data_IF_448940992712
#
_entry.id   IF_448940992712
#
_cell.length_a   1.000
_cell.length_b   1.000
_cell.length_c   1.000
_cell.angle_alpha   90.00
_cell.angle_beta   90.00
_cell.angle_gamma   90.00
#
_symmetry.space_group_name_H-M   'P 1'
#
loop_
_entity.id
_entity.type
_entity.pdbx_description
1 polymer ?
#
# COMPACT_ATOMS: atom_id res chain seq x y z
N UNK A 1 -10.70 16.56 11.95
CA UNK A 1 -9.48 15.67 11.23
C UNK A 1 -8.75 16.39 10.26
N UNK A 2 -7.61 16.49 10.17
CA UNK A 2 -6.83 17.10 8.72
C UNK A 2 -6.25 16.33 8.45
N UNK A 3 -5.79 15.91 7.07
CA UNK A 3 -4.65 15.23 6.52
C UNK A 3 -3.39 16.23 6.60
N UNK A 4 -2.14 15.45 6.24
CA UNK A 4 -0.81 16.21 6.56
C UNK A 4 -0.08 15.23 5.83
N UNK A 5 1.06 15.17 5.21
CA UNK A 5 2.39 14.37 4.62
C UNK A 5 1.54 13.71 2.93
N UNK A 6 2.03 12.53 2.60
CA UNK A 6 1.83 11.58 1.72
C UNK A 6 0.38 10.59 1.55
N UNK A 7 -0.58 10.66 0.43
CA UNK A 7 -1.37 9.42 0.48
C UNK A 7 -1.15 8.03 1.29
N UNK A 8 0.31 7.69 1.54
CA UNK A 8 0.30 6.32 2.21
C UNK A 8 0.02 6.66 3.75
N UNK A 9 0.71 7.94 4.53
CA UNK A 9 0.16 8.51 5.44
C UNK A 9 -1.11 8.53 5.88
N UNK A 10 -1.80 8.89 4.87
CA UNK A 10 -3.34 8.87 4.86
C UNK A 10 -4.22 7.79 5.23
N UNK A 11 -3.71 6.72 4.07
CA UNK A 11 -4.11 5.58 4.25
C UNK A 11 -3.69 4.29 5.74
N UNK A 12 -2.27 5.15 5.73
CA UNK A 12 -2.09 4.28 6.94
C UNK A 12 -2.59 4.58 8.64
N UNK A 13 -2.92 6.18 8.67
CA UNK A 13 -3.63 6.55 9.66
C UNK A 13 -4.98 6.91 9.85
N UNK A 14 -5.47 7.03 8.61
CA UNK A 14 -7.03 6.78 9.00
C UNK A 14 -8.10 5.74 9.87
N UNK A 15 -7.46 4.59 10.19
CA UNK A 15 -7.44 3.75 10.76
C UNK A 15 -8.09 4.18 12.18
N UNK A 16 -6.99 4.90 12.70
CA UNK A 16 -7.57 5.83 14.03
C UNK A 16 -8.99 6.29 14.16
N UNK A 17 -9.49 6.78 13.16
CA UNK A 17 -10.92 7.95 13.02
C UNK A 17 -11.48 7.41 13.33
N UNK A 18 -12.08 5.74 13.29
CA UNK A 18 -13.27 5.43 14.32
C UNK A 18 -12.93 5.29 15.48
N UNK A 19 -11.88 5.16 15.97
CA UNK A 19 -11.35 4.79 17.81
C UNK A 19 -11.90 6.61 18.23
N UNK A 20 -11.99 7.54 17.26
CA UNK A 20 -12.25 9.06 18.06
C UNK A 20 -13.90 8.35 18.70
N UNK A 21 -14.91 8.32 17.89
CA UNK A 21 -16.09 7.85 17.93
C UNK A 21 -16.17 6.71 19.47
N UNK A 22 -15.16 6.33 19.87
CA UNK A 22 -15.20 5.42 20.82
C UNK A 22 -14.55 5.61 21.81
N UNK A 23 -14.22 7.07 22.37
CA UNK A 23 -13.59 7.65 23.40
C UNK A 23 -14.68 7.93 24.23
N UNK A 24 -14.54 8.28 25.75
CA UNK A 24 -15.63 8.36 26.62
C UNK A 24 -16.33 9.59 26.43
N UNK A 25 -15.71 10.39 26.00
CA UNK A 25 -16.95 11.82 25.54
C UNK A 25 -16.49 12.09 24.15
N UNK A 26 -16.72 11.41 23.14
CA UNK A 26 -16.69 11.43 21.68
C UNK A 26 -17.36 12.29 20.98
N UNK A 27 -16.70 13.46 20.26
CA UNK A 27 -17.96 14.71 19.32
C UNK A 27 -18.84 13.90 18.86
N UNK A 28 -19.40 15.23 18.91
CA UNK A 28 -21.10 15.13 18.27
C UNK A 28 -20.99 15.21 16.88
N UNK A 29 -19.80 15.74 16.10
CA UNK A 29 -19.56 15.76 14.68
C UNK A 29 -18.11 15.12 14.55
N UNK A 30 -17.67 14.12 13.34
CA UNK A 30 -16.27 14.36 13.04
C UNK A 30 -16.38 14.87 11.50
N UNK A 31 -15.42 15.65 10.89
CA UNK A 31 -15.24 15.88 10.07
C UNK A 31 -14.14 15.65 9.53
N UNK A 32 -13.50 14.87 8.66
CA UNK A 32 -12.17 14.61 7.93
C UNK A 32 -12.00 15.41 6.73
N UNK A 33 -10.91 16.10 6.72
CA UNK A 33 -10.44 16.94 5.57
C UNK A 33 -9.70 16.00 4.75
N UNK A 34 -10.04 15.89 3.68
CA UNK A 34 -9.27 14.13 3.17
C UNK A 34 -9.00 14.99 1.50
N UNK A 35 -8.18 14.88 0.74
CA UNK A 35 -7.67 15.18 -0.31
C UNK A 35 -8.86 14.63 -1.81
N UNK A 36 -9.11 14.95 -2.51
CA UNK A 36 -10.68 14.48 -3.27
C UNK A 36 -10.43 13.24 -4.03
N UNK A 37 -9.31 13.12 -4.40
CA UNK A 37 -8.34 11.50 -4.71
C UNK A 37 -8.63 10.67 -4.07
N UNK A 38 -8.66 11.13 -3.14
CA UNK A 38 -8.78 9.63 -1.87
C UNK A 38 -10.07 9.28 -1.13
N UNK A 39 -11.31 9.92 -1.13
CA UNK A 39 -12.32 10.45 -0.81
C UNK A 39 -13.11 8.96 -0.75
N UNK A 40 -12.98 8.97 -2.04
CA UNK A 40 -13.85 7.37 -2.50
C UNK A 40 -13.74 6.34 -1.89
N UNK A 41 -12.27 6.18 -1.39
CA UNK A 41 -12.12 5.10 -0.39
C UNK A 41 -12.78 5.17 1.16
N UNK A 42 -13.33 6.18 0.93
CA UNK A 42 -14.31 6.30 2.49
C UNK A 42 -15.59 6.53 2.50
N UNK A 43 -16.44 5.90 1.40
CA UNK A 43 -17.56 6.35 1.21
C UNK A 43 -18.65 5.80 2.47
N UNK A 44 -18.13 4.55 2.77
CA UNK A 44 -18.94 3.85 3.60
C UNK A 44 -18.35 3.87 5.14
N UNK A 45 -17.81 4.92 5.46
CA UNK A 45 -17.00 5.21 6.87
C UNK A 45 -18.31 5.83 7.91
N UNK A 46 -18.98 5.15 8.28
CA UNK A 46 -20.14 5.47 9.43
C UNK A 46 -19.57 6.58 10.49
N UNK A 47 -18.05 6.66 10.86
CA UNK A 47 -17.77 7.16 11.75
C UNK A 47 -17.72 8.47 11.33
N UNK A 48 -17.75 9.05 10.08
CA UNK A 48 -17.44 10.38 9.50
C UNK A 48 -18.89 11.02 9.33
N UNK A 49 -19.26 12.49 9.71
CA UNK A 49 -20.16 13.13 9.37
C UNK A 49 -19.96 14.12 8.07
N UNK A 50 -18.94 13.63 7.70
CA UNK A 50 -18.66 14.59 6.34
C UNK A 50 -16.89 14.60 6.00
N UNK A 51 -16.68 14.45 5.28
CA UNK A 51 -15.75 14.07 3.83
C UNK A 51 -15.34 14.90 2.76
N UNK A 52 -14.54 16.09 3.14
CA UNK A 52 -14.46 17.05 1.47
C UNK A 52 -12.89 17.05 2.09
N UNK A 53 -12.11 17.85 0.87
CA UNK A 53 -11.02 18.59 0.55
C UNK A 53 -11.49 19.89 0.59
N UNK A 54 -11.33 20.40 1.80
CA UNK A 54 -11.72 22.08 2.39
C UNK A 54 -10.89 22.56 1.94
N UNK A 55 -9.44 22.20 1.46
CA UNK A 55 -8.47 23.87 1.21
C UNK A 55 -8.56 24.40 1.93
N UNK A 56 -9.00 26.35 1.60
CA UNK A 56 -8.68 26.89 2.37
C UNK A 56 -9.52 27.54 3.30
N UNK A 57 -10.58 26.54 3.19
CA UNK A 57 -12.41 27.07 3.91
C UNK A 57 -12.60 26.27 4.75
N UNK A 58 -11.60 25.42 5.98
CA UNK A 58 -12.48 24.38 6.66
C UNK A 58 -13.44 25.06 6.66
N UNK A 59 -14.89 23.75 7.59
CA UNK A 59 -15.73 23.93 8.89
C UNK A 59 -15.27 24.34 9.60
N UNK A 60 -16.22 25.72 10.43
CA UNK A 60 -16.05 25.92 11.83
C UNK A 60 -16.07 24.85 12.93
N UNK A 61 -15.24 24.33 13.66
CA UNK A 61 -15.02 23.71 14.27
C UNK A 61 -14.50 23.60 15.84
N UNK A 62 -15.20 22.90 16.75
CA UNK A 62 -14.37 23.18 18.49
C UNK A 62 -13.07 22.72 18.28
N UNK A 63 -12.41 21.81 18.11
CA UNK A 63 -11.33 21.47 17.72
C UNK A 63 -10.93 20.92 16.55
N UNK A 64 -9.60 20.97 16.17
CA UNK A 64 -9.14 20.13 15.15
C UNK A 64 -7.66 19.50 15.51
N UNK A 65 -7.38 18.50 14.55
CA UNK A 65 -6.07 17.90 14.81
C UNK A 65 -5.84 17.08 13.52
N UNK A 66 -4.04 17.27 13.61
CA UNK A 66 -3.18 16.54 12.46
C UNK A 66 -3.91 15.16 12.38
N UNK A 67 -3.73 14.12 11.14
CA UNK A 67 -4.06 12.70 11.30
C UNK A 67 -3.51 12.17 12.10
N UNK A 68 -1.87 12.66 12.16
CA UNK A 68 -0.81 11.72 12.51
C UNK A 68 0.01 12.08 13.65
N UNK A 69 -1.15 12.76 14.56
CA UNK A 69 -1.40 13.63 15.71
C UNK A 69 -2.10 12.74 16.51
N UNK A 70 -2.91 11.54 15.96
CA UNK A 70 -4.38 10.79 16.70
C UNK A 70 -3.58 9.87 17.58
N UNK A 71 -2.23 9.06 17.13
CA UNK A 71 -1.93 7.77 17.44
C UNK A 71 -1.22 8.18 19.03
N UNK A 72 -0.53 9.67 19.08
CA UNK A 72 0.15 10.14 20.54
C UNK A 72 -1.01 10.56 21.22
N UNK A 73 -2.30 11.11 20.74
CA UNK A 73 -3.42 11.73 21.43
C UNK A 73 -4.45 10.31 22.29
N UNK A 74 -4.04 9.44 21.36
CA UNK A 74 -4.94 7.77 21.47
C UNK A 74 -4.39 6.94 22.93
N UNK A 75 -2.53 7.51 23.37
CA UNK A 75 -2.41 6.87 23.80
C UNK A 75 -1.12 5.30 23.09
N UNK A 76 -1.51 5.72 21.73
CA UNK A 76 -0.70 4.57 20.92
C UNK A 76 0.40 3.65 21.51
N UNK A 77 0.77 2.60 21.73
CA UNK A 77 2.08 2.34 21.67
C UNK A 77 2.36 0.77 20.44
N UNK A 78 3.51 0.25 20.76
CA UNK A 78 3.89 -0.91 19.45
C UNK A 78 2.59 -2.07 19.77
N UNK A 79 2.18 -1.84 21.00
CA UNK A 79 0.80 -3.36 21.27
C UNK A 79 -0.52 -3.02 21.24
N UNK A 80 -0.69 -1.97 20.97
CA UNK A 80 -1.80 -0.91 20.96
C UNK A 80 -2.23 -0.69 19.37
N UNK A 81 -1.27 -0.49 18.39
CA UNK A 81 -1.32 -0.50 17.32
C UNK A 81 -2.46 -0.48 16.98
N UNK A 82 -3.80 0.14 16.72
CA UNK A 82 -5.01 -0.86 15.69
C UNK A 82 -4.98 -1.69 14.89
N UNK A 83 -4.87 -2.87 14.55
CA UNK A 83 -4.44 -4.01 13.73
C UNK A 83 -5.51 -4.62 13.07
N UNK A 84 -6.72 -4.71 13.74
CA UNK A 84 -7.86 -4.84 12.46
C UNK A 84 -7.89 -4.78 11.33
N UNK A 85 -7.94 -5.60 10.61
CA UNK A 85 -8.00 -5.62 8.79
C UNK A 85 -9.36 -6.58 8.70
N UNK A 86 -9.61 -6.30 7.26
CA UNK A 86 -9.34 -4.88 6.64
C UNK A 86 -9.99 -3.85 7.47
N UNK A 87 -9.14 -2.16 7.33
CA UNK A 87 -9.98 -1.20 7.50
C UNK A 87 -10.60 -0.29 6.54
N UNK A 88 -9.78 -0.76 5.43
CA UNK A 88 -10.50 -0.44 4.38
C UNK A 88 -11.04 -1.33 3.44
N UNK A 89 -11.58 -1.11 2.59
CA UNK A 89 -12.83 -1.83 1.56
C UNK A 89 -12.80 -1.49 -0.09
N UNK A 90 -12.44 -2.78 -0.86
CA UNK A 90 -12.36 -1.81 -2.12
C UNK A 90 -14.03 -1.29 -2.53
N UNK A 91 -14.63 -0.11 -2.87
CA UNK A 91 -15.62 0.44 -3.05
C UNK A 91 -16.21 0.47 -4.54
N UNK A 92 -15.53 -0.28 -5.60
CA UNK A 92 -15.89 -0.82 -6.71
C UNK A 92 -15.87 -2.56 -6.99
N UNK A 93 -16.35 -2.68 -5.99
CA UNK A 93 -15.83 -4.54 -6.31
C UNK A 93 -16.48 -5.39 -7.39
N UNK A 94 -16.97 -4.66 -8.31
CA UNK A 94 -17.58 -5.30 -9.66
C UNK A 94 -16.84 -4.42 -10.88
N UNK A 95 -15.86 -3.82 -10.38
CA UNK A 95 -15.13 -2.77 -11.81
C UNK A 95 -14.61 -3.35 -12.82
N UNK A 96 -13.63 -3.92 -12.17
CA UNK A 96 -12.23 -4.58 -13.21
C UNK A 96 -11.99 -5.80 -13.12
N UNK A 97 -12.04 -6.81 -13.93
CA UNK A 97 -11.51 -8.12 -13.86
C UNK A 97 -9.91 -7.88 -14.41
N UNK A 98 -8.96 -8.53 -13.38
CA UNK A 98 -7.95 -8.75 -13.74
C UNK A 98 -7.63 -9.76 -14.90
N UNK A 99 -7.01 -9.51 -15.81
CA UNK A 99 -7.06 -10.79 -17.04
C UNK A 99 -6.16 -11.99 -16.20
N UNK A 100 -6.41 -13.10 -16.94
CA UNK A 100 -5.76 -14.11 -16.38
C UNK A 100 -4.76 -14.25 -17.35
N UNK A 101 -3.42 -14.59 -16.56
CA UNK A 101 -2.45 -15.05 -17.49
C UNK A 101 -2.18 -16.58 -17.67
N UNK A 102 -1.75 -17.57 -19.06
CA UNK A 102 -2.13 -18.63 -19.55
C UNK A 102 -1.26 -19.40 -18.37
N UNK A 103 -1.29 -20.36 -17.60
CA UNK A 103 0.05 -21.52 -17.14
C UNK A 103 0.40 -20.68 -15.53
N UNK A 104 -0.62 -19.52 -15.19
CA UNK A 104 -0.26 -19.24 -14.06
C UNK A 104 -1.73 -19.30 -12.23
N UNK A 105 -0.78 -19.06 -11.52
CA UNK A 105 -1.93 -19.93 -10.06
C UNK A 105 -1.63 -18.60 -8.94
N UNK A 106 -0.52 -17.73 -9.36
CA UNK A 106 -0.39 -16.69 -8.24
C UNK A 106 -0.54 -15.59 -9.01
N UNK A 107 -0.87 -14.59 -8.64
CA UNK A 107 -0.68 -13.14 -9.01
C UNK A 107 -0.07 -12.23 -7.92
N UNK A 108 0.95 -11.57 -8.52
CA UNK A 108 2.11 -10.99 -7.58
C UNK A 108 1.51 -9.59 -8.56
N UNK A 109 1.20 -8.49 -7.88
CA UNK A 109 1.52 -7.01 -7.78
C UNK A 109 2.66 -6.43 -7.92
N UNK A 110 3.43 -6.03 -9.08
CA UNK A 110 4.52 -5.43 -8.74
C UNK A 110 4.28 -3.79 -8.68
N UNK A 111 5.37 -2.69 -7.44
CA UNK A 111 5.94 -1.54 -7.81
C UNK A 111 7.22 -1.28 -7.69
N UNK A 112 8.14 -0.97 -8.02
CA UNK A 112 9.44 -0.50 -7.88
C UNK A 112 10.26 0.98 -7.83
N UNK A 113 9.05 1.60 -8.65
CA UNK A 113 9.73 3.03 -8.65
C UNK A 113 8.83 4.07 -7.50
N UNK A 114 9.05 4.83 -7.12
CA UNK A 114 8.41 6.11 -6.35
C UNK A 114 8.42 7.87 -6.89
N UNK A 115 7.43 8.42 -7.91
CA UNK A 115 7.47 9.66 -8.66
C UNK A 115 8.16 10.95 -7.44
N UNK A 116 8.36 11.11 -6.32
CA UNK A 116 8.38 12.08 -5.42
C UNK A 116 10.39 12.36 -5.13
N UNK A 117 11.11 13.27 -5.30
CA UNK A 117 11.93 13.54 -5.46
C UNK A 117 13.78 13.35 -5.35
N UNK A 118 14.68 13.81 -4.78
CA UNK A 118 15.87 13.35 -5.12
C UNK A 118 15.57 12.02 -3.21
N UNK A 119 15.05 12.60 -2.64
CA UNK A 119 15.18 11.44 -1.31
C UNK A 119 14.55 10.26 -1.35
N UNK A 120 13.32 9.92 -2.55
CA UNK A 120 12.68 8.82 -2.64
C UNK A 120 14.16 8.57 -4.00
N UNK A 121 14.79 8.35 -4.59
CA UNK A 121 15.60 7.42 -5.14
C UNK A 121 16.68 6.56 -4.79
N UNK A 122 16.37 6.76 -3.40
CA UNK A 122 16.92 5.46 -2.89
C UNK A 122 16.48 4.31 -2.29
N UNK A 123 15.13 4.28 -2.17
CA UNK A 123 13.70 3.29 -2.25
C UNK A 123 13.27 2.80 -3.57
N UNK A 124 14.21 3.69 -4.76
CA UNK A 124 14.13 2.92 -6.13
C UNK A 124 14.61 1.69 -6.77
N UNK A 125 13.96 0.28 -6.29
CA UNK A 125 14.23 -0.62 -6.70
C UNK A 125 14.56 -0.74 -8.78
N UNK A 126 15.75 -1.04 -9.09
CA UNK A 126 15.68 -0.61 -10.87
C UNK A 126 14.41 -2.18 -10.97
N UNK A 127 13.96 -2.10 -11.90
CA UNK A 127 12.70 -2.75 -12.73
C UNK A 127 13.94 -4.93 -13.20
N UNK A 128 15.04 -4.26 -13.42
CA UNK A 128 16.08 -5.48 -13.84
C UNK A 128 15.96 -6.09 -12.49
N UNK A 129 16.37 -6.03 -11.81
CA UNK A 129 16.67 -6.74 -10.42
C UNK A 129 15.13 -7.50 -9.87
N UNK A 130 13.75 -6.93 -9.97
CA UNK A 130 12.52 -7.65 -10.02
C UNK A 130 12.80 -8.59 -11.20
N UNK A 131 13.08 -8.52 -12.22
CA UNK A 131 12.72 -9.38 -13.86
C UNK A 131 13.54 -10.18 -13.61
N UNK A 132 14.85 -10.66 -12.75
CA UNK A 132 15.25 -12.04 -11.74
C UNK A 132 14.01 -12.43 -11.74
N UNK A 133 13.07 -12.40 -11.07
CA UNK A 133 11.51 -13.33 -10.84
C UNK A 133 11.42 -13.49 -11.74
N UNK A 134 10.76 -12.76 -12.96
CA UNK A 134 10.41 -13.56 -14.52
C UNK A 134 10.53 -14.37 -14.79
N UNK A 135 11.56 -15.54 -14.47
CA UNK A 135 11.59 -16.42 -15.15
C UNK A 135 10.78 -17.87 -14.17
N UNK A 136 9.95 -17.13 -13.04
CA UNK A 136 9.68 -18.11 -12.44
C UNK A 136 8.29 -18.67 -12.84
N UNK A 137 7.98 -20.27 -13.22
CA UNK A 137 6.73 -20.57 -13.71
C UNK A 137 5.71 -20.47 -12.55
N UNK A 138 4.48 -20.16 -12.83
CA UNK A 138 3.06 -20.55 -12.11
C UNK A 138 2.87 -19.17 -11.63
N UNK A 139 3.42 -18.04 -11.95
CA UNK A 139 3.22 -16.70 -11.49
C UNK A 139 3.17 -15.63 -12.66
N UNK A 140 2.27 -14.85 -12.42
CA UNK A 140 1.64 -14.07 -12.71
C UNK A 140 2.14 -12.53 -12.44
N UNK A 141 3.07 -11.54 -13.08
CA UNK A 141 3.14 -10.35 -12.75
C UNK A 141 2.63 -9.45 -12.97
N UNK A 142 2.22 -8.51 -12.67
CA UNK A 142 1.21 -7.28 -12.81
C UNK A 142 1.94 -6.24 -12.50
N UNK A 143 2.11 -5.31 -13.33
CA UNK A 143 2.73 -3.76 -13.16
C UNK A 143 2.06 -2.88 -12.99
N UNK A 144 1.86 -2.91 -11.41
CA UNK A 144 0.85 -1.84 -10.47
C UNK A 144 1.89 0.01 -10.26
N UNK A 145 2.59 -0.38 -11.52
CA UNK A 145 3.55 1.41 -11.52
C UNK A 145 2.57 1.98 -12.06
N UNK A 146 2.28 3.49 -11.67
CA UNK A 146 1.78 4.64 -11.99
C UNK A 146 2.72 5.20 -12.55
N UNK A 147 2.61 6.68 -13.72
CA UNK A 147 3.51 7.45 -14.07
C UNK A 147 4.64 7.35 -15.06
N UNK A 148 5.59 7.63 -15.46
CA UNK A 148 6.44 7.41 -16.26
C UNK A 148 7.19 6.24 -15.99
N UNK A 149 7.53 5.68 -15.06
CA UNK A 149 8.19 4.29 -14.69
C UNK A 149 7.84 3.36 -15.33
N UNK A 150 6.36 3.40 -15.40
CA UNK A 150 5.70 2.15 -15.38
C UNK A 150 5.95 1.74 -17.28
N UNK A 151 6.74 2.36 -17.82
CA UNK A 151 7.21 2.25 -19.60
C UNK A 151 8.39 1.26 -19.20
N UNK A 152 9.08 1.35 -17.87
CA UNK A 152 10.17 0.08 -17.79
C UNK A 152 9.64 -0.88 -17.90
N UNK A 153 8.76 -1.30 -17.82
CA UNK A 153 8.26 -2.83 -17.74
C UNK A 153 7.89 -3.00 -19.56
N UNK A 154 7.71 -2.46 -20.11
CA UNK A 154 7.20 -2.59 -21.52
C UNK A 154 8.35 -3.72 -21.98
N UNK A 155 9.46 -3.53 -22.21
CA UNK A 155 11.16 -4.21 -22.15
C UNK A 155 10.40 -5.83 -21.52
N UNK A 156 9.81 -6.44 -20.55
CA UNK A 156 9.45 -7.03 -20.58
C UNK A 156 8.04 -7.82 -20.82
N UNK A 157 7.35 -6.82 -20.94
CA UNK A 157 6.19 -7.15 -21.91
C UNK A 157 5.93 -8.55 -22.52
N UNK A 158 7.10 -8.61 -23.39
CA UNK A 158 6.89 -10.12 -24.33
C UNK A 158 6.78 -11.78 -23.74
N UNK A 159 6.98 -11.57 -22.29
CA UNK A 159 6.84 -12.82 -21.94
C UNK A 159 5.45 -12.55 -21.57
N UNK A 160 4.89 -14.30 -21.41
CA UNK A 160 3.61 -14.46 -21.29
C UNK A 160 3.23 -14.37 -19.89
N UNK A 161 3.77 -14.10 -18.75
CA UNK A 161 3.66 -14.38 -17.92
C UNK A 161 3.79 -12.94 -16.81
N UNK A 162 3.88 -11.61 -17.93
CA UNK A 162 4.00 -10.26 -17.04
C UNK A 162 3.46 -9.42 -17.70
N UNK A 163 2.14 -8.84 -17.19
CA UNK A 163 1.73 -7.54 -17.81
C UNK A 163 1.57 -6.71 -16.88
N UNK A 164 1.58 -5.03 -17.87
CA UNK A 164 1.11 -4.16 -17.48
C UNK A 164 -0.58 -3.38 -16.99
N UNK A 165 -0.50 -2.93 -15.94
CA UNK A 165 -2.01 -2.53 -15.52
C UNK A 165 -2.10 -0.94 -15.41
N UNK A 166 -0.42 -0.36 -15.47
CA UNK A 166 -0.79 1.27 -15.97
C UNK A 166 -1.51 2.11 -16.41
N UNK A 167 -2.37 1.49 -17.43
CA UNK A 167 -4.11 2.03 -17.95
C UNK A 167 -4.71 1.95 -17.51
N UNK A 168 -4.62 1.10 -16.46
CA UNK A 168 -6.01 0.84 -15.76
C UNK A 168 -5.98 1.28 -14.02
N UNK A 169 -5.18 1.69 -13.69
CA UNK A 169 -4.88 2.39 -12.68
C UNK A 169 -5.29 3.85 -12.44
N UNK A 170 -6.87 4.01 -12.68
CA UNK A 170 -7.17 5.73 -13.08
C UNK A 170 -7.48 6.24 -11.62
N UNK A 171 -7.44 5.49 -10.79
CA UNK A 171 -7.54 6.41 -8.88
C UNK A 171 -7.40 5.17 -7.87
N UNK A 172 -7.33 5.22 -6.91
CA UNK A 172 -7.43 4.80 -5.55
C UNK A 172 -7.95 4.04 -5.52
N UNK A 173 -9.81 4.24 -5.79
CA UNK A 173 -10.34 3.01 -6.20
C UNK A 173 -10.36 2.20 -6.93
N UNK A 174 -9.97 2.37 -8.01
CA UNK A 174 -9.69 1.57 -9.16
C UNK A 174 -8.42 0.88 -8.81
N UNK A 175 -7.23 1.36 -8.27
CA UNK A 175 -5.92 0.66 -7.40
C UNK A 175 -6.29 -0.27 -6.16
N UNK A 176 -7.38 0.16 -5.66
CA UNK A 176 -8.08 -0.53 -4.59
C UNK A 176 -8.77 -2.27 -5.26
N UNK A 177 -9.72 -2.15 -6.58
CA UNK A 177 -10.04 -3.00 -7.30
C UNK A 177 -9.23 -4.07 -7.66
N UNK A 178 -8.00 -3.27 -8.25
CA UNK A 178 -7.04 -4.55 -9.22
C UNK A 178 -6.16 -4.68 -7.73
N UNK A 179 -5.89 -4.17 -6.48
CA UNK A 179 -4.68 -4.79 -5.18
C UNK A 179 -5.84 -5.86 -4.88
N UNK A 180 -7.00 -5.71 -4.49
CA UNK A 180 -7.89 -6.99 -4.09
C UNK A 180 -7.74 -8.61 -4.67
N UNK A 181 -7.33 -8.30 -6.00
CA UNK A 181 -7.43 -9.53 -7.05
C UNK A 181 -6.20 -10.04 -6.95
N UNK A 182 -4.86 -9.80 -6.01
CA UNK A 182 -3.36 -9.94 -6.01
C UNK A 182 -3.74 -10.70 -4.72
N UNK A 183 -2.73 -12.13 -5.00
CA UNK A 183 -2.45 -12.95 -3.77
C UNK A 183 -0.85 -12.00 -2.91
N UNK A 184 -0.38 -11.41 -3.90
CA UNK A 184 0.49 -10.84 -2.84
C UNK A 184 0.93 -9.32 -3.51
N UNK A 185 1.55 -8.47 -3.06
CA UNK A 185 1.95 -7.31 -3.42
C UNK A 185 3.38 -7.12 -3.37
N UNK A 186 4.41 -7.00 -3.95
CA UNK A 186 5.20 -6.67 -4.06
C UNK A 186 6.04 -5.60 -4.39
N UNK A 187 6.05 -4.83 -3.87
CA UNK A 187 6.91 -3.33 -3.57
C UNK A 187 7.70 -2.67 -2.71
N UNK A 188 8.06 -1.28 -3.47
CA UNK A 188 9.02 -0.51 -2.25
C UNK A 188 7.95 0.38 -1.74
N UNK A 189 8.19 0.66 -0.50
CA UNK A 189 7.88 1.62 0.70
C UNK A 189 6.29 2.87 -0.31
N UNK A 190 5.61 2.49 -0.54
CA UNK A 190 4.56 3.35 -1.36
C UNK A 190 3.53 3.65 -0.61
N UNK A 191 1.99 4.17 -1.11
CA UNK A 191 0.70 4.20 -0.52
C UNK A 191 0.26 2.90 -1.27
N UNK A 192 0.61 2.20 -2.66
CA UNK A 192 0.02 0.89 -2.57
C UNK A 192 0.28 -0.30 -1.39
N UNK A 193 1.64 -0.40 -1.04
CA UNK A 193 1.82 -0.76 0.67
C UNK A 193 0.52 -0.78 1.58
N UNK A 194 0.26 0.58 1.74
CA UNK A 194 -0.43 1.31 2.65
C UNK A 194 -1.46 0.72 2.11
N UNK A 195 -2.34 0.77 1.04
CA UNK A 195 -3.33 0.28 0.24
C UNK A 195 -3.58 -1.24 0.40
N UNK A 196 -2.48 -1.68 -0.02
CA UNK A 196 -2.87 -3.29 -0.04
C UNK A 196 -2.77 -3.47 1.91
N UNK A 197 -2.39 -3.26 2.52
CA UNK A 197 -1.89 -3.69 4.00
C UNK A 197 -3.34 -3.13 4.54
N UNK A 198 -3.65 -1.95 4.30
CA UNK A 198 -5.39 -1.45 4.77
C UNK A 198 -6.34 -2.70 4.37
N UNK A 199 -6.69 -3.36 2.86
CA UNK A 199 -7.44 -4.34 3.00
C UNK A 199 -7.34 -5.64 2.90
N UNK A 200 -6.09 -5.83 3.73
CA UNK A 200 -5.73 -7.29 4.89
C UNK A 200 -5.28 -8.24 3.54
N UNK A 201 -4.57 -7.42 2.08
CA UNK A 201 -3.89 -7.77 0.68
C UNK A 201 -2.55 -7.61 1.49
N UNK A 202 -1.68 -9.89 1.48
CA UNK A 202 -0.57 -9.96 1.89
C UNK A 202 0.40 -8.85 1.11
N UNK A 203 1.11 -7.80 1.83
CA UNK A 203 2.20 -6.87 1.22
C UNK A 203 3.59 -7.19 1.48
N UNK A 204 4.31 -7.37 0.48
CA UNK A 204 5.76 -7.77 0.48
C UNK A 204 6.54 -6.67 0.33
N UNK A 205 7.49 -5.75 1.31
CA UNK A 205 7.67 -4.55 1.03
C UNK A 205 9.15 -4.80 1.25
N UNK A 206 9.83 -4.03 -0.08
CA UNK A 206 11.11 -4.16 -0.35
C UNK A 206 11.74 -2.49 0.26
N UNK A 207 12.31 -2.73 1.23
CA UNK A 207 12.88 -1.39 1.81
C UNK A 207 14.82 -1.63 1.43
N UNK A 208 14.78 -0.01 1.45
CA UNK A 208 16.46 0.52 1.49
C UNK A 208 17.16 0.14 2.56
N UNK A 209 18.41 -0.03 2.39
CA UNK A 209 19.44 -0.23 3.73
C UNK A 209 19.00 1.02 4.77
N UNK A 210 18.43 2.19 4.53
CA UNK A 210 17.59 2.74 5.94
C UNK A 210 16.47 3.26 5.18
N UNK A 211 15.75 2.36 5.89
CA UNK A 211 14.06 2.76 5.81
C UNK A 211 13.56 3.91 6.39
N UNK A 212 12.31 3.91 6.27
CA UNK A 212 11.21 4.91 6.59
C UNK A 212 11.05 4.12 8.33
N UNK A 213 11.15 5.04 9.38
CA UNK A 213 10.65 4.98 10.61
C UNK A 213 9.97 3.56 11.19
N UNK A 214 8.38 3.90 10.23
CA UNK A 214 7.66 3.21 10.69
C UNK A 214 8.02 1.61 10.19
N UNK A 215 8.72 1.01 9.87
CA UNK A 215 9.25 -0.44 9.07
C UNK A 215 10.30 -0.86 10.30
N UNK A 216 11.15 -0.10 11.09
CA UNK A 216 11.38 -0.54 11.97
C UNK A 216 12.87 -0.93 11.32
N UNK A 217 14.19 -1.48 12.17
CA UNK A 217 14.83 -1.98 11.39
C UNK A 217 15.40 -3.18 11.81
N UNK A 218 14.96 -4.08 12.61
CA UNK A 218 15.35 -5.41 13.28
C UNK A 218 14.35 -6.67 13.10
N UNK A 219 13.54 -6.00 12.30
CA UNK A 219 12.20 -7.23 12.43
C UNK A 219 11.77 -7.54 10.58
N UNK A 220 11.62 -9.00 10.54
CA UNK A 220 11.01 -9.16 8.93
C UNK A 220 9.04 -9.05 8.90
N UNK A 221 8.63 -8.56 10.03
CA UNK A 221 7.46 -8.44 10.36
C UNK A 221 6.98 -7.06 10.36
N UNK A 222 5.73 -6.13 10.65
CA UNK A 222 5.49 -4.84 10.71
C UNK A 222 4.14 -5.14 11.32
N UNK A 223 4.03 -4.08 12.65
CA UNK A 223 2.76 -4.45 13.65
C UNK A 223 1.87 -3.59 12.85
N UNK A 224 2.10 -2.81 11.69
CA UNK A 224 0.81 -1.90 10.90
C UNK A 224 -0.05 -2.59 9.99
N UNK A 225 0.44 -3.92 9.41
CA UNK A 225 -0.22 -4.98 8.69
C UNK A 225 0.12 -6.06 9.06
N UNK A 226 -0.47 -6.95 9.81
CA UNK A 226 -0.25 -7.77 10.33
C UNK A 226 0.00 -9.29 9.20
N UNK A 227 0.00 -9.07 8.45
CA UNK A 227 -0.68 -10.02 6.83
C UNK A 227 0.86 -9.41 6.17
N UNK A 228 1.81 -8.49 6.51
CA UNK A 228 2.91 -8.08 5.32
C UNK A 228 4.08 -8.90 6.02
N UNK A 229 5.34 -8.67 5.26
CA UNK A 229 6.57 -9.02 5.14
C UNK A 229 7.45 -7.88 4.88
N UNK A 230 8.62 -7.63 5.38
CA UNK A 230 9.47 -6.97 5.31
C UNK A 230 11.09 -7.66 4.53
N UNK A 231 11.15 -7.14 3.10
CA UNK A 231 12.65 -7.48 2.94
C UNK A 231 13.81 -6.04 2.82
N UNK A 232 14.74 -6.40 3.34
CA UNK A 232 15.70 -5.37 3.41
C UNK A 232 16.89 -5.78 2.86
N UNK A 233 17.22 -4.80 2.31
CA UNK A 233 18.57 -4.32 2.11
C UNK A 233 19.76 -4.80 2.84
N UNK A 234 20.85 -5.40 2.76
CA UNK A 234 22.00 -6.12 3.31
C UNK A 234 23.03 -4.61 3.60
N UNK A 235 23.62 -3.69 2.55
CA UNK A 235 23.65 -3.00 2.26
C UNK A 235 23.41 -1.83 1.12
N UNK A 236 23.81 -0.68 1.30
CA UNK A 236 23.10 0.37 0.36
C UNK A 236 23.02 -0.05 -0.70
N UNK A 237 21.82 -0.05 -1.53
CA UNK A 237 22.01 -0.45 -3.41
C UNK A 237 21.86 -1.93 -3.27
N UNK A 238 21.67 -3.02 -2.58
CA UNK A 238 21.75 -4.30 -2.58
C UNK A 238 20.88 -4.43 -2.59
N UNK A 239 19.79 -4.40 -4.09
CA UNK A 239 18.68 -4.84 -4.43
C UNK A 239 18.87 -6.60 -4.73
N UNK A 240 19.74 -6.84 -4.96
CA UNK A 240 20.07 -8.08 -5.57
C UNK A 240 19.49 -9.26 -4.26
N UNK A 241 20.25 -9.16 -3.12
CA UNK A 241 20.12 -9.90 -1.99
C UNK A 241 18.41 -9.33 -1.75
N UNK A 242 17.95 -8.71 -1.26
CA UNK A 242 16.37 -8.66 -1.38
C UNK A 242 15.70 -9.36 -2.28
N UNK A 243 15.96 -9.44 -3.87
CA UNK A 243 15.08 -10.58 -4.59
C UNK A 243 15.58 -11.90 -4.61
N UNK A 244 16.92 -12.02 -3.93
CA UNK A 244 17.30 -13.38 -3.68
C UNK A 244 16.76 -14.09 -2.20
N UNK A 245 16.15 -13.41 -1.45
CA UNK A 245 15.12 -13.41 -0.36
C UNK A 245 13.83 -13.50 -0.34
N UNK A 246 13.59 -12.95 -1.77
CA UNK A 246 11.78 -12.69 -1.95
C UNK A 246 11.90 -14.59 -3.00
N UNK A 247 12.65 -14.93 -3.75
CA UNK A 247 12.39 -15.67 -4.65
C UNK A 247 12.04 -17.24 -3.85
N UNK A 248 12.94 -17.40 -3.00
CA UNK A 248 11.95 -18.80 -2.41
C UNK A 248 10.77 -18.76 -1.42
N UNK A 249 10.71 -17.70 -1.21
CA UNK A 249 9.40 -17.37 -0.55
C UNK A 249 8.26 -17.52 -1.25
N UNK A 250 8.28 -16.93 -2.81
CA UNK A 250 7.76 -17.35 -3.87
C UNK A 250 7.22 -18.28 -4.01
N UNK A 251 8.34 -19.02 -4.00
CA UNK A 251 7.61 -20.76 -4.34
C UNK A 251 7.38 -21.28 -3.47
N UNK A 252 7.41 -21.23 -2.03
CA UNK A 252 6.64 -21.71 -1.02
C UNK A 252 5.28 -21.09 -1.26
N UNK A 253 4.75 -20.28 -1.78
CA UNK A 253 3.22 -19.71 -2.01
C UNK A 253 2.93 -20.37 -3.41
N UNK A 254 3.76 -20.31 -4.18
CA UNK A 254 3.49 -21.22 -5.36
C UNK A 254 2.53 -22.78 -4.93
N UNK A 255 3.47 -23.15 -3.67
CA UNK A 255 3.16 -24.90 -3.59
C UNK A 255 2.34 -24.80 -2.94
N UNK A 256 1.77 -23.83 -1.95
CA UNK A 256 0.78 -23.77 -1.15
C UNK A 256 -1.10 -23.56 -1.44
N UNK A 257 -0.67 -22.52 -3.34
CA UNK A 257 -1.91 -22.55 -4.09
C UNK A 257 -1.72 -23.70 -5.17
N UNK A 258 -1.14 -24.96 -5.09
CA UNK A 258 -1.94 -26.00 -5.78
C UNK A 258 -2.58 -27.19 -5.51
#
# INVERSE_FOLDING_TARGET
>A
VHWEQGFGDIIQFCRYLPLIKSLDAPPAKLFFDCPDKLIPLFTDWDCLDEIADFGDTPPEVDYFIPLMSLPGRLGTTLETIPAAMPYLVNPLSDYFEVPPLAGTTLKVGIVWASDHGASYRRKVCPIAEIANLFDMKHIAFYGLQFGEDARELDSYTARENVHSLANDLGGFDHTAAIIEQMDVVLSIDTYIVHLAGAMNIPAWIMLPYTPDWRWFLDRSDTPWYPGSRLFRQQAPGDWASVIDTIRPELEVLIAQNR
#
